data_IF_469941658488
#
_entry.id   IF_469941658488
#
_cell.length_a   1.000
_cell.length_b   1.000
_cell.length_c   1.000
_cell.angle_alpha   90.00
_cell.angle_beta   90.00
_cell.angle_gamma   90.00
#
_symmetry.space_group_name_H-M   'P 1'
#
loop_
_entity.id
_entity.type
_entity.pdbx_description
1 polymer ?
#
# COMPACT_ATOMS: atom_id res chain seq x y z
N UNK A 1 3.08 -14.61 -8.81
CA UNK A 1 2.20 -13.28 -7.95
C UNK A 1 1.77 -13.93 -6.98
N UNK A 2 1.44 -13.04 -5.49
CA UNK A 2 1.40 -13.85 -4.83
C UNK A 2 0.03 -12.73 -4.20
N UNK A 3 -1.17 -13.53 -4.16
CA UNK A 3 -2.69 -13.05 -4.03
C UNK A 3 -3.41 -13.08 -2.68
N UNK A 4 -2.78 -13.08 -1.90
CA UNK A 4 -3.09 -12.57 -0.36
C UNK A 4 -3.00 -11.55 0.46
N UNK A 5 -3.58 -11.46 1.35
CA UNK A 5 -3.29 -10.48 2.35
C UNK A 5 -4.52 -9.05 1.55
N UNK A 6 -5.16 -9.70 0.64
CA UNK A 6 -6.54 -8.81 0.14
C UNK A 6 -5.70 -7.39 -0.97
N UNK A 7 -4.86 -8.21 -2.00
CA UNK A 7 -4.49 -6.89 -2.48
C UNK A 7 -5.46 -6.53 -3.34
N UNK A 8 -5.23 -5.09 -4.06
CA UNK A 8 -6.01 -4.61 -5.35
C UNK A 8 -4.94 -4.74 -6.49
N UNK A 9 -6.03 -5.53 -7.59
CA UNK A 9 -5.18 -6.28 -8.63
C UNK A 9 -5.21 -5.52 -9.65
N UNK A 10 -5.13 -3.99 -9.73
CA UNK A 10 -4.55 -2.86 -9.83
C UNK A 10 -3.59 -2.03 -9.53
N UNK A 11 -2.90 -2.76 -8.52
CA UNK A 11 -1.78 -2.17 -7.66
C UNK A 11 -0.70 -3.30 -7.66
N UNK A 12 1.08 -3.08 -7.99
CA UNK A 12 1.69 -3.76 -7.75
C UNK A 12 2.84 -3.24 -6.91
N UNK A 13 3.39 -3.93 -5.92
CA UNK A 13 4.44 -3.89 -4.77
C UNK A 13 5.42 -4.92 -5.14
N UNK A 14 6.63 -3.70 -4.47
CA UNK A 14 8.06 -4.26 -4.46
C UNK A 14 8.46 -4.20 -3.14
N UNK A 15 8.54 -5.02 -1.92
CA UNK A 15 9.13 -5.05 -0.96
C UNK A 15 10.62 -5.00 -0.41
N UNK A 16 11.54 -4.70 0.12
CA UNK A 16 12.65 -4.79 -0.27
C UNK A 16 12.91 -5.08 1.73
N UNK A 17 13.75 -5.83 1.91
CA UNK A 17 14.48 -5.99 3.42
C UNK A 17 15.22 -6.06 3.66
N UNK A 18 16.15 -5.14 4.76
CA UNK A 18 17.98 -5.21 4.66
C UNK A 18 18.51 -4.60 5.98
N UNK A 19 19.47 -4.29 5.67
CA UNK A 19 19.99 -3.53 7.11
C UNK A 19 21.12 -2.91 6.25
N UNK A 20 21.27 -1.51 6.47
CA UNK A 20 22.32 -0.43 5.88
C UNK A 20 23.50 -0.70 7.20
N UNK A 21 24.89 -1.07 6.72
CA UNK A 21 25.88 -1.01 7.75
C UNK A 21 26.37 0.24 8.27
N UNK A 22 26.54 0.21 9.40
CA UNK A 22 27.34 1.62 10.34
C UNK A 22 28.28 2.75 9.04
N UNK A 23 27.62 3.71 9.40
CA UNK A 23 28.65 4.73 9.03
C UNK A 23 28.42 4.86 7.01
N UNK A 24 27.63 3.98 6.63
CA UNK A 24 27.21 4.29 5.26
C UNK A 24 25.91 4.27 5.06
N UNK A 25 25.56 5.20 3.74
CA UNK A 25 23.93 6.07 3.05
C UNK A 25 23.59 5.17 2.20
N UNK A 26 22.49 5.09 2.10
CA UNK A 26 21.67 4.33 1.13
C UNK A 26 20.61 5.25 0.72
N UNK A 27 20.55 5.74 -0.57
CA UNK A 27 19.62 6.24 -1.25
C UNK A 27 19.31 5.44 -2.70
N UNK A 28 17.60 6.00 -2.68
CA UNK A 28 16.79 5.28 -4.15
C UNK A 28 17.32 6.42 -5.32
N UNK A 29 17.31 6.03 -6.56
CA UNK A 29 17.45 7.16 -7.75
C UNK A 29 15.92 6.35 -8.53
N UNK A 30 15.45 7.28 -9.28
CA UNK A 30 14.35 6.35 -9.79
C UNK A 30 14.15 7.75 -10.89
N UNK A 31 12.55 7.55 -11.74
CA UNK A 31 11.47 8.13 -12.32
C UNK A 31 10.05 7.83 -11.44
N UNK A 32 9.50 8.52 -11.54
CA UNK A 32 8.56 9.00 -11.34
C UNK A 32 7.76 7.96 -12.36
N UNK A 33 6.95 7.30 -12.47
CA UNK A 33 6.24 6.30 -13.40
C UNK A 33 4.76 7.05 -13.89
N UNK A 34 4.87 6.50 -15.21
CA UNK A 34 3.41 6.76 -15.59
C UNK A 34 2.04 5.80 -15.27
N UNK A 35 1.55 6.25 -13.78
CA UNK A 35 0.67 6.05 -13.22
C UNK A 35 -0.24 6.58 -12.72
N UNK A 36 -1.24 6.64 -11.47
CA UNK A 36 -2.53 7.16 -10.79
C UNK A 36 -1.58 7.47 -9.46
N UNK A 37 -0.88 6.69 -9.19
CA UNK A 37 0.38 6.83 -7.89
C UNK A 37 0.79 6.11 -7.44
N UNK A 38 2.05 6.45 -6.64
CA UNK A 38 2.86 5.87 -5.97
C UNK A 38 3.59 6.28 -4.56
N UNK A 39 3.92 4.94 -4.00
CA UNK A 39 4.53 5.63 -2.52
C UNK A 39 5.54 4.35 -2.25
N UNK A 40 6.42 5.48 -1.83
CA UNK A 40 7.60 4.76 -0.49
C UNK A 40 7.15 4.33 0.71
N UNK A 41 6.98 3.54 1.52
CA UNK A 41 6.54 3.34 2.90
C UNK A 41 7.51 2.35 3.66
N UNK A 42 7.83 3.00 4.73
CA UNK A 42 8.40 1.82 5.55
C UNK A 42 7.35 1.45 6.65
N UNK A 43 8.44 0.16 7.07
CA UNK A 43 7.55 -0.81 8.15
C UNK A 43 8.45 -1.27 9.24
N UNK A 44 7.85 -1.31 10.29
CA UNK A 44 8.10 -2.50 11.36
C UNK A 44 8.33 -3.51 10.97
N UNK A 45 8.89 -4.78 12.00
CA UNK A 45 8.80 -6.02 11.63
C UNK A 45 7.20 -6.42 12.00
N UNK A 46 6.75 -6.14 11.81
CA UNK A 46 5.12 -6.58 12.26
C UNK A 46 4.21 -5.65 10.77
N UNK A 47 4.91 -5.08 10.05
CA UNK A 47 4.00 -4.53 8.68
C UNK A 47 3.52 -3.09 9.31
N UNK A 48 3.38 -2.58 10.81
CA UNK A 48 3.42 -0.93 10.73
C UNK A 48 4.04 0.13 10.19
N UNK A 49 3.27 0.40 9.60
CA UNK A 49 4.38 1.80 8.91
C UNK A 49 4.76 2.57 9.80
N UNK A 50 6.00 3.07 9.59
CA UNK A 50 6.54 3.58 10.39
C UNK A 50 7.08 5.61 9.60
N UNK A 51 7.42 5.13 8.16
CA UNK A 51 7.20 6.65 7.23
C UNK A 51 6.42 6.00 5.90
N UNK A 52 6.09 7.20 5.37
CA UNK A 52 5.27 6.98 3.97
C UNK A 52 5.71 8.57 3.31
N UNK A 53 5.87 8.07 1.82
CA UNK A 53 6.17 9.64 1.08
C UNK A 53 5.34 9.23 -0.38
N UNK A 54 4.53 9.71 -0.36
CA UNK A 54 3.63 9.94 -1.71
C UNK A 54 4.28 10.17 -2.56
N UNK A 55 3.90 10.00 -3.55
CA UNK A 55 4.05 10.44 -5.09
C UNK A 55 4.38 12.15 -5.27
N UNK A 56 3.28 12.96 -4.74
CA UNK A 56 3.27 14.46 -4.82
C UNK A 56 4.17 14.67 -3.63
N UNK A 57 4.69 14.34 -2.52
CA UNK A 57 5.88 14.53 -2.02
C UNK A 57 7.89 15.01 -2.41
N UNK A 58 7.52 13.63 -2.88
CA UNK A 58 9.10 13.53 -3.43
C UNK A 58 9.18 14.64 -4.55
N UNK A 59 10.73 15.21 -4.00
CA UNK A 59 11.60 16.09 -4.49
C UNK A 59 11.70 15.96 -5.98
N UNK A 60 11.62 16.04 -7.35
CA UNK A 60 12.46 16.18 -8.39
C UNK A 60 13.83 16.22 -8.17
N UNK A 61 14.42 15.40 -8.92
CA UNK A 61 15.84 15.78 -9.01
C UNK A 61 15.91 17.26 -9.98
N UNK A 62 17.24 17.98 -9.62
CA UNK A 62 17.36 19.13 -10.38
C UNK A 62 17.31 19.06 -12.14
N UNK A 63 16.31 19.99 -12.78
CA UNK A 63 15.87 20.03 -13.62
C UNK A 63 14.86 19.09 -14.27
N UNK A 64 14.64 18.18 -13.36
CA UNK A 64 13.35 17.27 -13.31
C UNK A 64 12.04 18.03 -13.15
N UNK A 65 10.86 17.14 -13.27
CA UNK A 65 9.50 17.75 -12.66
C UNK A 65 8.84 16.70 -12.14
N UNK A 66 8.28 16.95 -11.27
CA UNK A 66 7.41 15.97 -10.60
C UNK A 66 6.04 15.86 -11.67
N UNK A 67 5.65 14.68 -12.17
CA UNK A 67 4.47 14.56 -12.48
C UNK A 67 3.04 14.30 -11.96
N UNK A 68 3.40 14.47 -10.64
CA UNK A 68 2.38 14.06 -9.88
C UNK A 68 1.59 15.35 -8.69
N UNK A 69 2.69 16.44 -9.23
CA UNK A 69 2.28 17.68 -9.06
C UNK A 69 0.30 18.35 -9.38
N UNK A 70 -0.37 18.86 -9.05
CA UNK A 70 -1.67 19.26 -9.80
C UNK A 70 -1.14 20.13 -11.03
N UNK A 71 -1.84 19.64 -12.30
CA UNK A 71 -1.46 20.29 -13.45
C UNK A 71 -0.29 20.51 -14.11
N UNK A 72 1.24 19.77 -13.50
CA UNK A 72 2.24 19.47 -13.94
C UNK A 72 2.15 18.27 -15.44
N UNK A 73 2.61 18.45 -16.33
CA UNK A 73 2.76 17.94 -17.32
C UNK A 73 3.68 16.34 -17.06
N UNK A 74 2.55 15.47 -17.46
CA UNK A 74 2.75 14.00 -17.17
C UNK A 74 3.58 13.17 -18.14
N UNK A 75 3.41 14.15 -19.10
CA UNK A 75 4.32 13.49 -20.10
C UNK A 75 5.77 13.94 -20.54
N UNK A 76 6.30 14.78 -19.30
CA UNK A 76 7.30 15.04 -19.45
C UNK A 76 8.45 14.31 -19.17
N UNK A 77 9.49 14.18 -19.88
CA UNK A 77 10.38 12.80 -20.11
C UNK A 77 11.54 12.97 -19.17
N UNK A 78 12.01 14.50 -18.11
CA UNK A 78 12.14 14.70 -16.92
C UNK A 78 12.31 14.88 -15.88
N UNK A 79 11.90 13.35 -15.61
CA UNK A 79 11.20 13.13 -14.33
C UNK A 79 12.05 12.09 -13.13
N UNK A 80 13.43 12.51 -12.98
CA UNK A 80 13.98 11.86 -12.16
C UNK A 80 13.80 12.37 -10.79
N UNK A 81 13.87 11.44 -10.10
CA UNK A 81 13.89 11.57 -8.38
C UNK A 81 15.19 10.83 -7.49
N UNK A 82 15.18 11.28 -6.24
CA UNK A 82 16.46 10.52 -5.55
C UNK A 82 15.78 10.97 -4.12
N UNK A 83 15.90 9.75 -3.55
CA UNK A 83 15.49 9.45 -2.29
C UNK A 83 16.42 8.87 -1.09
N UNK A 84 17.11 9.66 -0.25
CA UNK A 84 17.92 8.95 1.08
C UNK A 84 16.81 8.26 1.81
N UNK A 85 17.60 7.21 1.99
CA UNK A 85 16.81 5.87 3.04
C UNK A 85 17.82 6.48 4.38
N UNK A 86 17.01 6.84 5.68
CA UNK A 86 17.86 7.45 6.66
C UNK A 86 17.31 6.35 7.81
N UNK A 87 17.92 6.08 8.65
CA UNK A 87 17.78 5.38 10.49
C UNK A 87 17.13 5.69 11.13
N UNK A 88 17.24 7.03 11.20
CA UNK A 88 16.37 7.93 12.03
C UNK A 88 14.71 8.22 12.28
N UNK A 89 14.40 7.49 13.32
CA UNK A 89 12.62 7.26 13.21
C UNK A 89 12.39 8.94 12.86
N UNK A 90 11.15 9.11 12.43
CA UNK A 90 10.30 10.36 12.95
C UNK A 90 9.65 10.68 13.91
N UNK A 91 10.58 12.00 13.95
CA UNK A 91 10.14 12.79 15.64
C UNK A 91 8.21 12.64 16.14
N UNK A 92 7.96 12.88 14.33
CA UNK A 92 6.03 12.50 14.48
C UNK A 92 5.33 11.48 13.76
N UNK A 93 4.95 10.68 13.83
CA UNK A 93 3.97 9.51 13.26
C UNK A 93 3.13 10.79 12.44
N UNK A 94 3.14 9.53 11.21
CA UNK A 94 2.12 10.49 10.37
C UNK A 94 0.82 9.83 10.39
N UNK A 95 -0.63 10.75 10.80
CA UNK A 95 -1.68 10.65 10.73
C UNK A 95 -2.27 9.64 9.54
N UNK A 96 -3.32 8.97 9.72
CA UNK A 96 -3.68 7.81 8.37
C UNK A 96 -4.48 8.84 7.84
N UNK A 97 -4.57 8.16 6.46
CA UNK A 97 -5.69 8.71 5.89
C UNK A 97 -5.74 10.76 5.54
N UNK A 98 -4.55 11.22 6.12
CA UNK A 98 -4.75 12.92 6.43
C UNK A 98 -3.73 12.83 5.17
N UNK A 99 -3.91 13.85 4.21
CA UNK A 99 -3.66 14.64 3.50
C UNK A 99 -2.49 15.33 4.00
N UNK A 100 -1.05 14.71 3.93
CA UNK A 100 -0.03 15.70 3.88
C UNK A 100 0.42 17.10 3.52
N UNK A 101 0.41 18.10 4.24
CA UNK A 101 0.59 19.48 3.67
C UNK A 101 2.03 19.47 3.34
N UNK A 102 2.31 19.73 1.89
CA UNK A 102 3.22 19.48 1.13
C UNK A 102 4.34 20.68 1.14
N UNK A 103 5.11 19.58 2.33
CA UNK A 103 6.95 19.89 1.87
C UNK A 103 7.14 19.25 1.21
N UNK A 104 8.01 19.41 0.44
CA UNK A 104 8.48 18.03 -0.57
C UNK A 104 9.90 17.53 -0.19
N UNK A 105 10.08 16.28 0.07
CA UNK A 105 10.60 15.52 0.68
C UNK A 105 11.98 14.88 -0.19
N UNK A 106 13.02 14.22 0.35
CA UNK A 106 14.09 14.10 -0.15
C UNK A 106 14.73 12.87 0.90
N UNK A 107 13.48 12.47 1.82
CA UNK A 107 14.42 11.29 2.43
C UNK A 107 12.70 10.43 3.03
N UNK A 108 13.04 9.03 3.33
CA UNK A 108 12.39 8.37 4.02
C UNK A 108 12.89 8.18 5.29
N UNK A 109 11.68 7.64 6.47
CA UNK A 109 12.63 7.46 7.82
C UNK A 109 12.03 5.71 7.50
N UNK A 110 13.25 4.87 7.72
CA UNK A 110 13.06 3.47 7.56
C UNK A 110 14.30 2.96 9.22
N UNK A 111 13.44 3.03 10.18
CA UNK A 111 14.84 2.73 11.38
C UNK A 111 14.62 1.50 11.34
N UNK A 112 15.90 1.11 11.74
CA UNK A 112 16.30 -0.23 11.83
C UNK A 112 15.58 -0.72 12.83
N UNK A 113 14.87 -2.67 12.62
CA UNK A 113 14.09 -2.93 13.81
C UNK A 113 14.75 -4.07 14.47
N UNK A 114 15.01 -4.73 15.57
CA UNK A 114 15.72 -5.94 16.07
C UNK A 114 17.03 -5.46 16.26
N UNK A 115 17.23 -6.68 16.99
CA UNK A 115 19.00 -6.83 17.05
C UNK A 115 19.48 -6.68 15.69
N UNK A 116 19.25 -7.14 14.59
CA UNK A 116 20.20 -7.25 13.65
C UNK A 116 20.00 -5.54 12.83
N UNK A 117 19.04 -4.61 13.25
CA UNK A 117 18.63 -3.52 12.35
C UNK A 117 18.07 -3.65 11.02
N UNK A 118 17.25 -4.24 11.05
CA UNK A 118 16.32 -4.61 9.46
C UNK A 118 15.61 -3.50 9.70
N UNK A 119 15.69 -3.36 8.20
CA UNK A 119 14.48 -1.87 7.51
C UNK A 119 13.77 -2.66 7.16
N UNK A 120 12.97 -2.33 6.53
CA UNK A 120 11.91 -2.83 5.50
C UNK A 120 11.34 -1.81 4.39
N UNK A 121 11.20 -1.56 3.39
CA UNK A 121 10.64 -0.29 2.51
C UNK A 121 9.34 -1.35 1.78
N UNK A 122 8.41 -0.87 1.25
CA UNK A 122 7.55 -1.03 0.10
C UNK A 122 7.15 0.26 -0.72
N UNK A 123 7.72 -0.01 -2.31
CA UNK A 123 7.14 0.66 -3.25
C UNK A 123 6.21 0.42 -3.87
N UNK A 124 5.14 0.89 -4.23
CA UNK A 124 3.78 1.00 -4.70
C UNK A 124 3.84 1.70 -6.42
N UNK A 125 2.63 0.88 -6.73
CA UNK A 125 2.62 1.53 -8.29
C UNK A 125 0.50 1.17 -8.09
N UNK A 126 0.10 2.06 -8.27
CA UNK A 126 -1.62 2.30 -8.77
C UNK A 126 -1.81 2.54 -9.93
N UNK A 127 -2.72 1.77 -10.76
CA UNK A 127 -2.97 1.80 -11.78
C UNK A 127 -2.46 3.00 -12.92
N UNK A 128 -1.37 1.71 -13.50
CA UNK A 128 -0.57 2.43 -14.33
C UNK A 128 -0.85 2.62 -15.71
N UNK A 129 -0.27 3.93 -16.34
CA UNK A 129 -1.39 3.77 -17.77
C UNK A 129 -1.46 2.69 -18.67
N UNK A 130 -2.10 3.23 -19.41
CA UNK A 130 -2.31 1.77 -20.76
C UNK A 130 -1.71 1.46 -21.11
N UNK A 131 -1.14 0.26 -21.66
CA UNK A 131 -0.03 -0.60 -22.21
C UNK A 131 1.66 -0.47 -21.49
N UNK A 132 1.50 -0.06 -20.35
CA UNK A 132 2.71 -0.05 -19.75
C UNK A 132 3.18 -1.14 -19.07
N UNK A 133 4.06 -1.66 -18.33
CA UNK A 133 4.60 -2.74 -17.98
C UNK A 133 4.50 -1.96 -16.15
N UNK A 134 4.72 -3.58 -15.55
CA UNK A 134 4.09 -3.15 -13.99
C UNK A 134 4.56 -2.18 -13.02
N UNK A 135 6.06 -1.52 -14.01
CA UNK A 135 6.10 -0.75 -13.42
C UNK A 135 6.01 0.89 -13.71
N UNK A 136 4.80 0.71 -14.90
CA UNK A 136 4.11 1.96 -15.03
C UNK A 136 5.11 2.27 -16.08
N UNK A 137 6.50 1.64 -17.08
CA UNK A 137 7.20 2.49 -17.64
C UNK A 137 8.53 3.14 -17.01
N UNK A 138 8.53 2.94 -15.72
CA UNK A 138 9.59 3.83 -14.99
C UNK A 138 11.04 2.73 -14.83
N UNK A 139 11.02 1.49 -15.00
CA UNK A 139 11.81 0.39 -13.97
C UNK A 139 11.72 1.06 -12.77
N UNK A 140 12.54 -0.15 -11.61
CA UNK A 140 12.37 -0.04 -10.21
C UNK A 140 13.34 1.32 -9.78
N UNK A 141 13.20 1.73 -9.07
CA UNK A 141 14.53 2.97 -8.44
C UNK A 141 15.42 1.53 -8.00
N UNK A 142 16.61 2.51 -8.99
CA UNK A 142 18.18 1.90 -8.11
C UNK A 142 18.31 2.36 -6.25
N UNK A 143 18.65 1.30 -5.90
CA UNK A 143 19.46 1.41 -4.87
C UNK A 143 21.13 1.87 -5.04
N UNK A 144 21.28 2.84 -4.44
CA UNK A 144 22.87 3.19 -4.31
C UNK A 144 23.44 3.58 -2.89
N UNK A 145 24.23 2.39 -2.74
CA UNK A 145 24.66 2.75 -1.21
C UNK A 145 26.02 2.63 -1.24
N UNK A 146 26.67 4.35 -0.36
CA UNK A 146 28.05 4.55 -0.60
C UNK A 146 28.00 4.35 1.44
N UNK A 147 29.65 3.44 1.05
CA UNK A 147 30.12 2.72 2.44
C UNK A 147 31.16 3.72 2.95
N UNK A 148 31.28 3.06 4.20
CA UNK A 148 31.87 4.08 5.39
C UNK A 148 33.50 5.10 4.64
N UNK A 149 33.75 4.02 3.96
CA UNK A 149 35.15 4.66 3.13
C UNK A 149 34.73 5.30 1.46
N UNK A 150 33.62 5.73 1.63
CA UNK A 150 33.35 6.01 0.90
C UNK A 150 32.97 5.82 -0.78
N UNK A 151 33.15 4.44 -0.84
CA UNK A 151 33.29 3.17 -1.92
C UNK A 151 31.45 3.05 -2.36
N UNK A 152 31.33 3.70 -3.37
CA UNK A 152 29.72 2.98 -4.23
C UNK A 152 29.40 2.14 -4.42
N UNK A 153 28.31 1.48 -4.70
CA UNK A 153 27.97 -0.02 -4.99
C UNK A 153 26.22 0.70 -5.40
N UNK A 154 25.92 -0.10 -6.87
CA UNK A 154 25.20 0.37 -7.19
C UNK A 154 24.04 -1.04 -7.67
N UNK A 155 22.76 -0.92 -7.25
CA UNK A 155 21.72 -1.60 -8.46
C UNK A 155 21.87 -3.30 -7.84
N UNK A 156 22.22 -3.65 -8.49
CA UNK A 156 22.58 -5.51 -7.78
C UNK A 156 23.88 -5.45 -7.23
N UNK A 157 24.89 -4.98 -6.72
CA UNK A 157 25.65 -5.08 -5.89
C UNK A 157 25.39 -4.64 -4.99
N UNK A 158 24.50 -3.33 -4.70
CA UNK A 158 23.87 -3.14 -3.24
C UNK A 158 23.07 -4.28 -2.82
N UNK A 159 22.00 -5.40 -3.76
CA UNK A 159 21.58 -5.88 -2.99
C UNK A 159 22.55 -7.12 -2.72
N UNK A 160 23.38 -7.68 -2.73
CA UNK A 160 24.83 -8.72 -3.05
C UNK A 160 25.12 -8.29 -2.11
N UNK A 161 25.46 -6.68 -1.53
CA UNK A 161 26.11 -6.66 -0.47
C UNK A 161 25.20 -6.97 0.71
N UNK A 162 23.95 -6.47 0.64
CA UNK A 162 22.88 -6.52 1.64
C UNK A 162 22.16 -7.97 1.96
N UNK A 163 22.35 -8.47 0.70
CA UNK A 163 21.71 -9.91 0.97
C UNK A 163 22.34 -10.84 1.79
N UNK A 164 23.29 -10.52 2.58
CA UNK A 164 23.86 -11.41 3.62
C UNK A 164 23.72 -11.19 4.58
N UNK A 165 22.35 -10.35 4.90
CA UNK A 165 21.43 -10.77 6.63
C UNK A 165 20.48 -11.86 6.42
N UNK A 166 20.35 -12.33 7.30
CA UNK A 166 19.41 -13.23 7.05
C UNK A 166 17.81 -13.29 6.55
N UNK A 167 17.96 -13.77 5.35
CA UNK A 167 16.02 -13.76 4.76
C UNK A 167 15.32 -13.37 5.73
N UNK A 168 14.67 -12.64 5.42
CA UNK A 168 13.19 -12.00 6.12
C UNK A 168 13.29 -13.43 7.10
N UNK A 169 13.01 -13.40 8.05
CA UNK A 169 11.98 -13.99 9.48
C UNK A 169 11.22 -13.17 9.14
N UNK A 170 10.25 -12.75 8.62
CA UNK A 170 8.78 -12.73 8.80
C UNK A 170 8.61 -13.05 10.24
N UNK A 171 9.12 -12.61 11.79
CA UNK A 171 7.78 -13.42 12.86
C UNK A 171 7.19 -13.91 11.89
N UNK A 172 7.76 -15.48 11.96
CA UNK A 172 5.95 -16.43 11.47
C UNK A 172 4.86 -16.53 12.61
N UNK A 173 5.36 -16.05 13.87
CA UNK A 173 4.50 -14.99 14.83
C UNK A 173 3.82 -14.24 14.12
N UNK A 174 4.08 -13.14 13.41
CA UNK A 174 3.41 -11.69 13.44
C UNK A 174 3.01 -12.18 12.01
N UNK A 175 3.28 -13.40 10.74
CA UNK A 175 2.29 -13.60 9.93
C UNK A 175 1.86 -14.87 9.88
N UNK A 176 2.01 -15.39 11.11
CA UNK A 176 0.84 -16.19 12.24
C UNK A 176 -0.29 -15.22 12.56
N UNK A 177 -0.92 -14.85 12.16
CA UNK A 177 -2.54 -14.37 12.14
C UNK A 177 -2.44 -15.88 13.15
N UNK A 178 -2.66 -15.63 14.51
CA UNK A 178 -1.95 -16.27 15.21
C UNK A 178 -2.88 -17.48 14.90
N UNK A 179 -2.53 -18.94 14.93
CA UNK A 179 -3.45 -20.25 15.06
C UNK A 179 -4.39 -20.27 15.61
N UNK A 180 -4.14 -19.45 16.84
CA UNK A 180 -5.64 -18.93 17.69
C UNK A 180 -6.37 -17.82 17.00
N UNK A 181 -6.20 -17.49 16.32
CA UNK A 181 -6.88 -15.69 15.83
C UNK A 181 -7.96 -16.55 14.61
N UNK A 182 -7.53 -17.74 13.49
CA UNK A 182 -7.68 -18.37 12.66
C UNK A 182 -8.99 -19.55 13.40
N UNK A 183 -8.17 -20.36 14.39
CA UNK A 183 -9.22 -20.84 15.35
C UNK A 183 -10.53 -20.10 15.87
N UNK A 184 -10.33 -19.36 16.34
CA UNK A 184 -11.45 -18.93 17.09
C UNK A 184 -12.35 -17.77 15.97
N UNK A 185 -11.78 -17.58 14.75
CA UNK A 185 -13.02 -17.37 13.29
C UNK A 185 -13.03 -18.09 12.81
N UNK A 186 -13.08 -19.45 12.93
CA UNK A 186 -13.29 -21.11 12.64
C UNK A 186 -14.77 -21.16 13.92
N UNK A 187 -14.19 -21.03 14.98
CA UNK A 187 -15.26 -21.39 15.85
C UNK A 187 -16.64 -20.48 15.75
N UNK A 188 -16.09 -18.98 15.79
CA UNK A 188 -17.15 -18.21 15.23
C UNK A 188 -17.98 -18.16 14.27
N UNK A 189 -17.38 -18.27 13.30
CA UNK A 189 -17.93 -19.65 11.75
C UNK A 189 -19.06 -20.30 12.11
N UNK A 190 -18.35 -21.56 13.20
CA UNK A 190 -19.11 -22.39 13.39
C UNK A 190 -20.94 -21.99 14.15
N UNK A 191 -20.08 -21.22 15.23
CA UNK A 191 -21.38 -20.53 15.93
C UNK A 191 -22.80 -19.93 15.13
N UNK A 192 -22.05 -19.46 14.10
CA UNK A 192 -23.12 -18.65 13.43
C UNK A 192 -23.90 -20.16 12.52
N UNK A 193 -23.75 -21.07 12.45
CA UNK A 193 -24.39 -22.04 11.21
C UNK A 193 -23.62 -22.20 9.87
N UNK A 194 -22.09 -22.00 10.36
CA UNK A 194 -21.54 -22.26 8.92
C UNK A 194 -20.25 -21.53 8.23
N UNK A 195 -19.47 -21.34 7.15
CA UNK A 195 -18.29 -20.45 7.05
C UNK A 195 -19.07 -18.72 6.50
N UNK A 196 -20.08 -19.05 7.24
CA UNK A 196 -20.51 -17.52 7.17
C UNK A 196 -20.16 -16.30 8.22
N UNK A 197 -19.41 -15.68 6.99
CA UNK A 197 -18.93 -14.26 7.16
C UNK A 197 -20.28 -13.76 7.59
N UNK A 198 -19.82 -11.97 8.31
CA UNK A 198 -20.77 -11.28 9.04
C UNK A 198 -21.55 -11.10 7.71
N UNK A 199 -22.45 -11.67 6.69
CA UNK A 199 -22.92 -11.37 5.77
C UNK A 199 -24.76 -11.54 6.52
N UNK A 200 -25.40 -9.83 6.33
CA UNK A 200 -26.27 -9.89 6.73
C UNK A 200 -27.06 -9.35 4.48
N UNK A 201 -28.58 -8.67 5.18
CA UNK A 201 -29.35 -8.37 3.92
C UNK A 201 -30.36 -7.57 4.88
N UNK A 202 -30.29 -6.64 4.10
CA UNK A 202 -29.22 -5.58 3.26
C UNK A 202 -27.66 -5.36 4.15
N UNK A 203 -26.93 -5.69 3.09
CA UNK A 203 -25.13 -5.78 3.46
C UNK A 203 -25.10 -4.73 4.37
N UNK A 204 -24.11 -5.33 5.57
CA UNK A 204 -23.98 -3.81 6.30
C UNK A 204 -22.39 -3.35 5.90
N UNK A 205 -22.12 -2.41 6.03
CA UNK A 205 -20.86 -1.44 4.82
C UNK A 205 -20.18 -0.91 6.82
N UNK A 206 -18.97 -1.17 6.30
CA UNK A 206 -17.61 -0.67 7.53
C UNK A 206 -16.45 -0.29 6.81
N UNK A 207 -16.12 1.11 7.55
CA UNK A 207 -14.92 1.70 7.03
C UNK A 207 -13.85 0.53 7.98
N UNK A 208 -12.66 0.29 7.55
CA UNK A 208 -11.85 -0.08 8.27
C UNK A 208 -10.46 0.05 7.17
N UNK A 209 -9.27 -0.07 8.14
CA UNK A 209 -8.21 0.65 7.80
C UNK A 209 -7.38 -0.60 8.03
N UNK A 210 -7.57 -1.38 8.83
CA UNK A 210 -6.67 -2.02 10.07
C UNK A 210 -7.32 -3.93 10.66
N UNK A 211 -6.39 -4.44 10.21
CA UNK A 211 -7.03 -6.26 10.58
C UNK A 211 -7.31 -6.37 11.56
N UNK A 212 -7.03 -5.66 12.79
CA UNK A 212 -7.47 -5.98 14.13
C UNK A 212 -9.19 -5.16 14.19
N UNK A 213 -9.53 -4.35 13.40
CA UNK A 213 -10.94 -3.59 13.12
C UNK A 213 -11.70 -5.07 12.11
N UNK A 214 -11.33 -5.99 11.38
CA UNK A 214 -11.34 -7.20 10.82
C UNK A 214 -11.86 -8.02 12.03
N UNK A 215 -10.73 -8.28 13.53
CA UNK A 215 -11.27 -9.30 14.02
C UNK A 215 -12.13 -8.85 14.53
N UNK A 216 -13.03 -7.59 15.05
CA UNK A 216 -14.05 -6.50 16.05
C UNK A 216 -15.15 -6.97 15.53
N UNK A 217 -15.21 -6.76 13.69
CA UNK A 217 -16.20 -7.07 12.87
C UNK A 217 -16.59 -8.61 12.49
N UNK A 218 -16.01 -9.51 12.67
CA UNK A 218 -16.39 -10.58 12.60
C UNK A 218 -16.47 -11.42 13.72
N UNK A 219 -15.98 -10.94 15.11
CA UNK A 219 -16.46 -11.64 16.31
C UNK A 219 -16.95 -11.02 17.20
N UNK A 220 -17.56 -9.77 16.67
CA UNK A 220 -18.30 -8.94 17.75
C UNK A 220 -17.55 -8.23 18.92
N UNK A 221 -16.31 -8.47 19.24
CA UNK A 221 -15.66 -8.49 20.35
C UNK A 221 -14.41 -7.17 19.67
N UNK A 222 -15.10 -5.85 20.38
CA UNK A 222 -14.57 -4.68 20.22
C UNK A 222 -13.85 -4.19 20.85
N UNK A 223 -13.13 -4.56 21.76
CA UNK A 223 -12.51 -4.27 22.94
C UNK A 223 -10.80 -4.48 22.29
N UNK A 224 -10.62 -5.34 21.40
CA UNK A 224 -9.01 -5.58 20.76
C UNK A 224 -9.32 -4.19 19.25
N UNK A 225 -10.40 -3.28 19.08
CA UNK A 225 -9.64 -2.52 17.97
C UNK A 225 -10.30 -1.39 18.85
N UNK A 226 -10.62 -0.99 20.34
CA UNK A 226 -10.61 0.03 21.10
C UNK A 226 -9.08 -0.18 21.74
N UNK A 227 -8.47 -0.95 21.62
CA UNK A 227 -7.24 -1.22 22.04
C UNK A 227 -5.90 1.20 21.78
N UNK A 228 -5.71 1.13 22.39
CA UNK A 228 -4.58 2.75 22.82
C UNK A 228 -4.03 2.75 21.50
N UNK A 229 -3.29 1.40 20.90
CA UNK A 229 -2.33 1.70 20.16
C UNK A 229 -3.03 1.72 18.60
N UNK A 230 -3.45 2.61 18.27
CA UNK A 230 -3.96 3.46 16.34
C UNK A 230 -2.47 3.17 16.21
N UNK A 231 -1.38 2.17 16.41
CA UNK A 231 -0.34 1.64 16.03
C UNK A 231 -0.04 0.22 15.26
N UNK A 232 -1.65 -0.47 15.86
CA UNK A 232 -1.43 -1.73 15.18
C UNK A 232 -2.55 -1.93 13.75
N UNK A 233 -2.71 -0.46 12.86
CA UNK A 233 -2.81 -0.89 11.81
C UNK A 233 -1.84 -1.73 10.89
N UNK A 234 -1.63 -2.78 10.93
CA UNK A 234 -2.19 -3.75 10.11
C UNK A 234 -1.05 -3.80 8.91
N UNK A 235 -0.54 -5.19 9.11
CA UNK A 235 -0.01 -6.06 7.83
C UNK A 235 0.15 -5.14 6.49
N UNK A 236 1.43 -4.34 6.56
CA UNK A 236 1.60 -3.81 5.13
C UNK A 236 0.71 -2.83 4.77
N UNK A 237 -0.02 -2.05 5.53
CA UNK A 237 -1.06 -0.90 5.16
C UNK A 237 -0.59 0.30 4.43
N UNK A 238 -1.23 1.12 3.63
CA UNK A 238 -0.91 2.25 3.30
C UNK A 238 -1.58 2.98 3.47
N UNK A 239 -0.57 4.60 4.25
CA UNK A 239 -1.39 5.64 4.66
C UNK A 239 -2.04 6.24 4.08
N UNK A 240 -1.85 6.45 2.61
CA UNK A 240 -2.79 7.37 2.01
C UNK A 240 -4.43 6.66 1.50
N UNK A 241 -4.49 5.56 2.16
CA UNK A 241 -5.64 4.64 1.44
C UNK A 241 -6.58 4.35 2.63
N UNK A 242 -7.93 3.92 1.63
CA UNK A 242 -8.95 3.58 3.05
C UNK A 242 -9.93 2.95 2.23
N UNK A 243 -10.27 1.66 3.50
CA UNK A 243 -11.20 0.72 2.66
C UNK A 243 -12.42 0.85 3.16
N UNK A 244 -13.52 0.50 2.40
CA UNK A 244 -15.09 0.21 2.75
C UNK A 244 -14.93 -1.16 2.56
N UNK A 245 -15.50 -1.85 3.05
CA UNK A 245 -16.10 -3.50 3.13
C UNK A 245 -17.32 -3.72 3.31
N UNK A 246 -17.81 -4.48 2.84
CA UNK A 246 -18.92 -5.69 2.99
C UNK A 246 -18.80 -7.14 3.42
N UNK A 247 -19.45 -7.97 3.56
CA UNK A 247 -19.04 -9.02 3.21
C UNK A 247 -20.98 -10.02 2.49
N UNK A 248 -21.02 -10.36 2.02
CA UNK A 248 -21.65 -10.65 0.98
C UNK A 248 -21.72 -12.80 1.30
N UNK A 249 -22.89 -13.29 1.09
CA UNK A 249 -22.93 -14.67 0.84
C UNK A 249 -24.39 -15.14 0.00
N UNK A 250 -23.88 -16.45 -0.84
CA UNK A 250 -25.28 -16.59 -1.85
C UNK A 250 -26.58 -16.61 -0.89
N UNK A 251 -26.25 -17.23 0.52
CA UNK A 251 -27.55 -17.47 0.95
C UNK A 251 -28.75 -16.30 1.02
N UNK A 252 -28.30 -15.20 0.78
CA UNK A 252 -29.08 -13.75 0.60
C UNK A 252 -29.11 -13.49 -1.04
N UNK A 253 -29.21 -14.22 -1.77
CA UNK A 253 -29.45 -14.15 -3.08
C UNK A 253 -27.43 -14.63 -4.27
N UNK A 254 -28.21 -14.89 -5.07
CA UNK A 254 -27.52 -14.91 -6.20
C UNK A 254 -26.60 -13.77 -7.12
N UNK A 255 -26.88 -12.45 -7.08
CA UNK A 255 -26.71 -11.52 -7.49
C UNK A 255 -26.54 -10.45 -6.66
N UNK A 256 -25.56 -9.65 -6.01
CA UNK A 256 -24.99 -8.93 -5.49
C UNK A 256 -24.87 -7.33 -6.26
N UNK A 257 -26.05 -6.53 -6.18
CA UNK A 257 -25.99 -4.99 -6.97
C UNK A 257 -25.59 -4.46 -6.36
N UNK A 258 -24.78 -3.19 -6.72
CA UNK A 258 -24.11 -2.30 -6.15
C UNK A 258 -24.10 -1.34 -6.87
N UNK A 259 -25.24 0.26 -6.37
CA UNK A 259 -25.48 0.78 -7.07
C UNK A 259 -25.24 2.23 -6.19
N UNK A 260 -23.79 3.31 -6.61
CA UNK A 260 -24.00 4.26 -6.03
C UNK A 260 -23.22 5.54 -6.56
N UNK A 261 -22.68 6.60 -6.33
CA UNK A 261 -22.53 7.99 -6.89
C UNK A 261 -21.20 7.67 -7.12
N UNK A 262 -20.15 7.73 -8.61
CA UNK A 262 -19.36 7.67 -8.66
C UNK A 262 -18.57 9.14 -8.05
N UNK A 263 -17.16 8.40 -7.26
CA UNK A 263 -16.56 10.09 -7.29
C UNK A 263 -15.70 9.99 -8.23
N UNK A 264 -15.09 11.61 -8.32
CA UNK A 264 -14.84 12.23 -9.86
C UNK A 264 -13.47 11.67 -9.19
N UNK A 265 -12.36 11.24 -10.48
CA UNK A 265 -10.68 10.92 -10.55
C UNK A 265 -10.63 11.16 -12.11
N UNK A 266 -9.01 11.58 -12.02
CA UNK A 266 -8.24 11.46 -12.97
C UNK A 266 -8.26 10.79 -14.11
N UNK A 267 -8.36 11.39 -15.33
CA UNK A 267 -8.13 9.62 -16.04
C UNK A 267 -7.27 9.46 -16.71
N UNK A 268 -6.28 9.53 -16.08
CA UNK A 268 -4.88 9.09 -16.41
C UNK A 268 -4.91 7.82 -17.44
N UNK A 269 -5.47 6.86 -16.64
CA UNK A 269 -5.34 5.43 -17.78
C UNK A 269 -5.76 5.36 -19.11
N UNK A 270 -6.48 6.66 -19.40
CA UNK A 270 -7.20 6.69 -20.35
C UNK A 270 -6.45 8.46 -21.41
N UNK A 271 -5.52 8.52 -21.08
CA UNK A 271 -4.26 9.20 -21.72
C UNK A 271 -4.68 11.04 -21.19
N UNK A 272 -5.16 11.21 -20.07
CA UNK A 272 -5.13 12.61 -19.37
C UNK A 272 -3.27 13.10 -18.74
N UNK A 273 -3.15 13.98 -19.70
CA UNK A 273 -1.28 14.54 -19.74
C UNK A 273 -1.03 14.98 -18.63
N UNK A 274 -2.47 15.49 -17.31
CA UNK A 274 -2.26 16.36 -16.52
C UNK A 274 -3.40 15.78 -15.20
N UNK A 275 -2.63 15.82 -14.27
CA UNK A 275 -3.77 15.51 -12.77
C UNK A 275 -4.97 16.54 -12.61
N UNK A 276 -6.13 16.39 -12.93
CA UNK A 276 -7.09 17.47 -12.95
C UNK A 276 -7.81 17.00 -11.72
N UNK A 277 -8.67 18.01 -11.02
CA UNK A 277 -9.82 17.92 -9.74
C UNK A 277 -10.26 16.56 -9.76
N UNK A 278 -10.27 15.99 -8.51
CA UNK A 278 -11.30 15.21 -8.16
C UNK A 278 -11.37 14.94 -6.87
N UNK A 279 -12.44 14.27 -6.19
CA UNK A 279 -12.87 14.27 -5.04
C UNK A 279 -11.75 12.91 -4.67
N UNK A 280 -10.93 11.97 -5.25
CA UNK A 280 -10.17 11.01 -5.13
C UNK A 280 -8.98 11.11 -6.28
N UNK A 281 -7.68 10.31 -6.05
CA UNK A 281 -6.68 10.22 -6.70
C UNK A 281 -7.11 9.04 -7.47
N UNK A 282 -8.00 7.65 -7.25
CA UNK A 282 -8.17 6.70 -7.34
C UNK A 282 -8.77 5.85 -6.51
N UNK A 283 -9.81 4.94 -6.84
CA UNK A 283 -10.84 4.02 -6.12
C UNK A 283 -10.85 2.78 -6.79
N UNK A 284 -11.27 1.53 -6.10
CA UNK A 284 -11.58 0.34 -6.72
C UNK A 284 -12.50 -0.05 -6.08
N UNK A 285 -13.52 -0.75 -6.91
CA UNK A 285 -13.63 -2.42 -6.58
C UNK A 285 -13.40 -3.58 -6.53
N UNK A 286 -12.97 -4.57 -5.27
CA UNK A 286 -12.81 -5.49 -5.57
C UNK A 286 -13.20 -6.87 -5.02
N UNK A 287 -13.61 -7.90 -5.66
CA UNK A 287 -14.46 -9.28 -4.92
C UNK A 287 -13.20 -9.92 -4.53
N UNK A 288 -13.52 -10.65 -3.39
CA UNK A 288 -12.41 -11.17 -2.87
C UNK A 288 -12.81 -12.33 -2.04
N UNK A 289 -12.10 -13.85 -1.79
CA UNK A 289 -12.00 -14.61 -0.71
C UNK A 289 -12.70 -14.49 0.71
N UNK A 290 -13.14 -15.08 1.31
CA UNK A 290 -13.16 -14.99 2.94
C UNK A 290 -11.48 -14.71 3.58
N UNK A 291 -11.74 -14.68 4.78
CA UNK A 291 -10.60 -14.50 5.36
C UNK A 291 -9.36 -14.93 5.79
N UNK A 292 -10.25 -16.50 5.47
CA UNK A 292 -8.68 -17.50 5.34
C UNK A 292 -8.34 -17.76 4.45
N UNK A 293 -8.16 -16.90 3.24
CA UNK A 293 -7.08 -16.72 2.20
C UNK A 293 -6.50 -15.31 1.53
N UNK A 294 -8.10 -14.64 2.25
CA UNK A 294 -7.28 -13.11 1.45
C UNK A 294 -6.90 -12.95 0.24
N UNK A 295 -7.83 -13.73 -0.94
CA UNK A 295 -7.19 -13.67 -2.40
C UNK A 295 -8.10 -13.03 -2.95
N UNK A 296 -7.83 -12.02 -3.87
CA UNK A 296 -8.58 -11.61 -4.87
C UNK A 296 -9.33 -12.30 -5.88
N UNK A 297 -10.28 -11.91 -6.16
CA UNK A 297 -11.10 -12.71 -7.33
C UNK A 297 -11.06 -11.88 -8.47
N UNK A 298 -11.41 -10.82 -8.47
CA UNK A 298 -10.96 -9.69 -9.72
C UNK A 298 -11.29 -8.14 -8.94
N UNK A 299 -10.62 -7.06 -9.85
CA UNK A 299 -11.14 -5.79 -9.09
C UNK A 299 -11.18 -5.41 -10.46
N UNK A 300 -12.04 -3.88 -10.48
CA UNK A 300 -12.38 -2.80 -11.73
C UNK A 300 -11.72 -1.28 -10.52
N UNK A 301 -10.95 -1.01 -11.16
CA UNK A 301 -10.57 0.28 -10.92
C UNK A 301 -11.87 1.86 -11.33
N UNK A 302 -11.68 2.90 -11.26
CA UNK A 302 -12.55 3.61 -11.40
C UNK A 302 -12.69 3.85 -12.45
N UNK A 303 -11.48 3.86 -14.02
CA UNK A 303 -12.03 4.37 -15.57
C UNK A 303 -12.05 2.83 -15.83
N UNK A 304 -12.39 1.57 -15.35
CA UNK A 304 -12.73 0.54 -16.03
C UNK A 304 -14.33 0.35 -15.75
N UNK A 305 -14.93 1.18 -14.96
CA UNK A 305 -15.91 0.62 -14.46
C UNK A 305 -16.70 1.58 -14.78
N UNK A 306 -17.98 1.19 -15.60
CA UNK A 306 -19.18 2.30 -16.37
C UNK A 306 -19.71 3.14 -15.47
N UNK A 307 -20.29 4.18 -15.83
CA UNK A 307 -21.03 4.97 -15.26
C UNK A 307 -21.37 5.86 -16.20
N UNK A 308 -23.06 6.08 -15.59
CA UNK A 308 -24.04 6.63 -16.55
C UNK A 308 -24.02 8.02 -17.16
N UNK A 309 -24.61 8.32 -17.39
CA UNK A 309 -25.27 9.97 -17.63
C UNK A 309 -25.16 11.20 -16.29
N UNK A 310 -25.32 10.19 -15.36
CA UNK A 310 -25.59 11.11 -14.15
C UNK A 310 -24.63 10.65 -13.34
N UNK A 311 -23.60 10.07 -13.26
CA UNK A 311 -22.36 9.73 -13.08
C UNK A 311 -22.97 8.73 -11.80
N UNK A 312 -23.64 7.64 -11.62
CA UNK A 312 -23.84 6.32 -11.40
C UNK A 312 -23.41 5.49 -11.87
N UNK A 313 -22.77 4.18 -11.04
CA UNK A 313 -22.48 2.80 -11.35
C UNK A 313 -23.44 2.07 -11.00
#
# INVERSE_FOLDING_TARGET
YITFAFPDAGTFYWGAAFSVPKGAKLHLEGSFPHARYMSLISYDRLGAPLDSVADYLIAPKPGASNPYLFGADRNSKQRGYKIEVVSEPLSTPIPWGVYQEAKTRDKIHAPGQAENGQQQLIYRIYAGDKNTDETAGSGLPTPVLTLADGKELRGQDVCASLSSFQPLSFDQAALATPREYLNKLTEVAKARGGPAMPASNPPTWSKSSESMSRYAIYTGDNTVASGTNKKDGTFFANLDNQYVRTFINRKHGEVFVIRAKAPTTPKTYNGNTKFEDGDLRYWSWCSQQGYASGRVNKCLFDEQIPVDANGYY
#
